data_IF_634449219709
#
_entry.id   IF_634449219709
#
_cell.length_a   1.000
_cell.length_b   1.000
_cell.length_c   1.000
_cell.angle_alpha   90.00
_cell.angle_beta   90.00
_cell.angle_gamma   90.00
#
_symmetry.space_group_name_H-M   'P 1'
#
loop_
_entity.id
_entity.type
_entity.pdbx_description
1 polymer ?
#
# COMPACT_ATOMS: atom_id res chain seq x y z
N UNK A 1 -18.29 -22.15 50.63
CA UNK A 1 -16.83 -22.81 49.60
C UNK A 1 -16.90 -22.64 48.35
N UNK A 2 -17.89 -22.76 47.23
CA UNK A 2 -17.98 -22.60 46.00
C UNK A 2 -17.56 -21.47 45.51
N UNK A 3 -17.93 -20.18 45.47
CA UNK A 3 -17.85 -18.81 44.94
C UNK A 3 -16.46 -18.47 45.11
N UNK A 4 -15.46 -18.58 46.32
CA UNK A 4 -14.50 -18.16 45.98
C UNK A 4 -12.83 -18.93 44.75
N UNK A 5 -13.83 -20.31 44.67
CA UNK A 5 -13.19 -21.57 43.62
C UNK A 5 -13.38 -20.19 42.21
N UNK A 6 -14.66 -19.95 42.26
CA UNK A 6 -14.86 -19.91 40.47
C UNK A 6 -14.60 -18.33 40.63
N UNK A 7 -14.23 -17.50 41.25
CA UNK A 7 -13.83 -16.05 41.60
C UNK A 7 -12.09 -16.26 41.04
N UNK A 8 -11.48 -17.46 41.78
CA UNK A 8 -10.15 -17.38 41.43
C UNK A 8 -9.58 -18.10 39.91
N UNK A 9 -10.64 -18.95 39.36
CA UNK A 9 -10.67 -19.72 38.40
C UNK A 9 -10.74 -18.07 37.24
N UNK A 10 -11.27 -17.18 37.22
CA UNK A 10 -11.74 -16.63 36.45
C UNK A 10 -11.14 -15.42 36.51
N UNK A 11 -10.36 -15.23 37.59
CA UNK A 11 -8.94 -14.10 37.17
C UNK A 11 -7.68 -14.52 37.09
N UNK A 12 -7.41 -16.36 37.04
CA UNK A 12 -6.84 -17.14 36.39
C UNK A 12 -6.71 -17.44 34.85
N UNK A 13 -8.07 -17.46 34.63
CA UNK A 13 -8.17 -17.31 33.04
C UNK A 13 -8.18 -15.79 32.50
N UNK A 14 -8.07 -14.87 33.25
CA UNK A 14 -8.65 -13.50 32.97
C UNK A 14 -6.58 -13.03 32.49
N UNK A 15 -5.34 -13.81 33.39
CA UNK A 15 -4.53 -13.23 33.20
C UNK A 15 -3.39 -14.32 32.53
N UNK A 16 -4.34 -15.33 32.26
CA UNK A 16 -3.91 -16.40 30.76
C UNK A 16 -4.20 -15.68 29.49
N UNK A 17 -5.18 -15.34 29.59
CA UNK A 17 -5.59 -14.28 28.18
C UNK A 17 -4.79 -13.47 28.15
N UNK A 18 -4.37 -12.08 29.40
CA UNK A 18 -3.31 -11.08 29.22
C UNK A 18 -2.13 -11.55 28.73
N UNK A 19 -1.70 -12.44 29.35
CA UNK A 19 -0.26 -12.87 28.84
C UNK A 19 0.18 -13.41 27.65
N UNK A 20 -1.27 -14.34 27.26
CA UNK A 20 -0.88 -14.89 25.71
C UNK A 20 -1.25 -13.64 24.63
N UNK A 21 -2.11 -12.53 24.97
CA UNK A 21 -1.87 -11.02 24.30
C UNK A 21 -0.31 -10.59 24.53
N UNK A 22 0.31 -10.13 25.33
CA UNK A 22 1.70 -9.75 25.33
C UNK A 22 2.65 -10.52 24.99
N UNK A 23 2.15 -12.08 24.89
CA UNK A 23 3.33 -13.33 24.05
C UNK A 23 3.41 -12.95 22.38
N UNK A 24 2.02 -12.75 22.35
CA UNK A 24 1.72 -12.55 20.72
C UNK A 24 2.14 -10.89 20.19
N UNK A 25 1.41 -10.17 20.99
CA UNK A 25 2.72 -8.54 20.81
C UNK A 25 4.04 -8.43 20.29
N UNK A 26 4.50 -9.25 21.09
CA UNK A 26 5.92 -9.20 21.38
C UNK A 26 6.63 -10.21 20.62
N UNK A 27 5.80 -11.47 20.17
CA UNK A 27 6.33 -12.02 19.30
C UNK A 27 6.20 -11.41 17.24
N UNK A 28 5.33 -10.54 17.39
CA UNK A 28 4.84 -9.59 16.25
C UNK A 28 5.64 -8.42 15.90
N UNK A 29 6.40 -7.86 17.25
CA UNK A 29 7.17 -7.05 17.38
C UNK A 29 8.90 -7.70 16.94
N UNK A 30 8.53 -8.73 17.41
CA UNK A 30 10.03 -9.10 17.03
C UNK A 30 10.35 -9.93 15.28
N UNK A 31 9.47 -10.69 15.16
CA UNK A 31 9.06 -10.61 13.26
C UNK A 31 9.38 -9.67 12.69
N UNK A 32 8.36 -8.21 13.33
CA UNK A 32 8.85 -6.86 12.38
C UNK A 32 10.49 -6.54 12.60
N UNK A 33 11.07 -6.58 13.30
CA UNK A 33 12.40 -6.42 13.49
C UNK A 33 12.93 -7.25 12.57
N UNK A 34 12.99 -8.32 12.77
CA UNK A 34 14.06 -9.75 12.01
C UNK A 34 13.79 -9.13 9.81
N UNK A 35 12.36 -8.66 10.26
CA UNK A 35 11.72 -8.56 9.02
C UNK A 35 12.74 -6.85 8.13
N UNK A 36 12.94 -6.17 9.29
CA UNK A 36 13.31 -4.79 9.00
C UNK A 36 15.32 -4.95 8.72
N UNK A 37 15.44 -6.04 10.04
CA UNK A 37 17.18 -6.34 9.34
C UNK A 37 17.27 -7.09 7.75
N UNK A 38 16.43 -7.57 7.73
CA UNK A 38 16.09 -9.00 6.56
C UNK A 38 16.62 -7.81 4.77
N UNK A 39 15.53 -7.07 5.09
CA UNK A 39 15.21 -6.02 3.89
C UNK A 39 16.12 -4.90 3.67
N UNK A 40 16.71 -4.78 4.90
CA UNK A 40 18.56 -3.68 5.00
C UNK A 40 19.56 -4.55 4.24
N UNK A 41 19.27 -5.66 4.75
CA UNK A 41 20.76 -6.91 4.33
C UNK A 41 20.33 -7.23 2.37
N UNK A 42 19.23 -7.64 2.36
CA UNK A 42 18.74 -8.12 0.73
C UNK A 42 19.00 -6.82 0.12
N UNK A 43 18.67 -5.92 0.70
CA UNK A 43 18.80 -3.82 -0.29
C UNK A 43 20.22 -4.20 -0.35
N UNK A 44 20.86 -4.05 0.53
CA UNK A 44 22.41 -4.11 0.71
C UNK A 44 23.08 -4.83 -0.26
N UNK A 45 22.86 -6.26 -0.04
CA UNK A 45 22.90 -6.94 -1.22
C UNK A 45 22.91 -6.76 -2.87
N UNK A 46 21.91 -6.45 -3.16
CA UNK A 46 21.22 -5.88 -4.26
C UNK A 46 22.10 -4.69 -5.16
N UNK A 47 22.22 -3.66 -4.19
CA UNK A 47 22.60 -3.08 -4.35
C UNK A 47 24.18 -2.67 -4.93
N UNK A 48 25.04 -3.48 -3.88
CA UNK A 48 26.27 -3.67 -4.62
C UNK A 48 26.19 -4.81 -6.04
N UNK A 49 25.28 -5.64 -5.86
CA UNK A 49 25.12 -6.50 -7.08
C UNK A 49 25.16 -5.67 -8.55
N UNK A 50 24.27 -4.80 -8.06
CA UNK A 50 23.64 -3.58 -9.69
C UNK A 50 24.83 -2.42 -9.50
N UNK A 51 25.51 -1.83 -8.78
CA UNK A 51 26.63 -1.24 -9.13
C UNK A 51 27.61 -2.19 -9.55
N UNK A 52 28.27 -3.54 -9.31
CA UNK A 52 29.01 -4.50 -10.00
C UNK A 52 28.60 -4.67 -11.73
N UNK A 53 27.43 -4.61 -11.80
CA UNK A 53 26.49 -4.86 -13.15
C UNK A 53 27.54 -3.33 -14.14
N UNK A 54 26.77 -2.42 -12.93
CA UNK A 54 26.99 -1.14 -14.37
C UNK A 54 28.50 -0.91 -14.53
N UNK A 55 29.70 -1.29 -13.73
CA UNK A 55 31.03 -0.90 -14.08
C UNK A 55 31.32 -1.87 -15.17
N UNK A 56 31.20 -3.35 -15.26
CA UNK A 56 31.33 -4.39 -16.37
C UNK A 56 30.70 -4.07 -17.31
N UNK A 57 29.27 -3.02 -17.78
CA UNK A 57 29.00 -2.99 -18.98
C UNK A 57 29.41 -1.96 -19.60
N UNK A 58 29.76 -0.84 -18.47
CA UNK A 58 31.05 0.40 -19.01
C UNK A 58 32.53 -0.03 -19.52
N UNK A 59 32.52 -1.38 -19.66
CA UNK A 59 34.08 -1.81 -19.80
C UNK A 59 33.85 -2.65 -21.17
N UNK A 60 32.68 -2.67 -21.68
CA UNK A 60 32.49 -3.54 -22.67
C UNK A 60 31.89 -3.09 -23.61
N UNK A 61 32.48 -1.53 -24.58
CA UNK A 61 31.62 -0.94 -25.27
C UNK A 61 30.66 -1.37 -26.28
N UNK A 62 29.75 -0.65 -26.82
CA UNK A 62 28.48 -0.83 -27.66
C UNK A 62 28.12 -2.08 -28.10
N UNK A 63 26.78 -2.19 -27.10
CA UNK A 63 25.80 -3.23 -27.85
C UNK A 63 24.23 -1.94 -27.47
N UNK A 64 23.66 -1.74 -28.88
CA UNK A 64 22.52 -1.41 -28.27
C UNK A 64 20.95 -2.71 -27.61
N UNK A 65 21.42 -2.30 -26.82
CA UNK A 65 20.57 -2.93 -25.57
C UNK A 65 19.22 -2.42 -26.12
N UNK A 66 17.93 -3.04 -26.92
CA UNK A 66 16.79 -3.17 -27.15
C UNK A 66 16.27 -2.64 -26.02
N UNK A 67 16.22 -1.68 -25.40
CA UNK A 67 15.17 -1.60 -24.31
C UNK A 67 13.49 -1.92 -24.70
N UNK A 68 13.65 -3.29 -24.05
CA UNK A 68 12.26 -3.04 -24.25
C UNK A 68 11.38 -1.81 -23.28
N UNK A 69 10.40 -1.62 -24.15
CA UNK A 69 9.25 -0.44 -23.37
C UNK A 69 8.85 -0.41 -22.25
N UNK A 70 9.32 -0.80 -21.63
CA UNK A 70 8.34 -0.74 -19.50
C UNK A 70 7.92 0.86 -19.82
N UNK A 71 6.94 1.25 -20.16
CA UNK A 71 6.44 2.13 -20.47
C UNK A 71 6.42 2.44 -19.20
N UNK A 72 5.93 1.79 -17.55
CA UNK A 72 6.51 2.41 -16.16
C UNK A 72 7.56 2.83 -15.77
N UNK A 73 7.47 4.02 -15.27
CA UNK A 73 8.51 4.48 -14.72
C UNK A 73 8.67 4.33 -13.38
N UNK A 74 9.79 3.87 -12.92
CA UNK A 74 9.84 3.68 -11.24
C UNK A 74 9.37 4.54 -10.50
N UNK A 75 9.58 4.45 -9.12
CA UNK A 75 8.78 5.34 -8.53
C UNK A 75 10.15 6.68 -8.50
N UNK A 76 9.90 7.78 -8.73
CA UNK A 76 10.25 9.12 -8.91
C UNK A 76 10.15 10.12 -7.92
N UNK A 77 9.47 10.25 -6.90
CA UNK A 77 8.94 11.10 -6.08
C UNK A 77 9.50 10.80 -4.51
N UNK A 78 9.98 11.60 -3.49
CA UNK A 78 9.94 11.56 -2.12
C UNK A 78 9.07 12.54 -1.29
N UNK A 79 9.14 12.51 0.02
CA UNK A 79 8.15 13.11 0.80
C UNK A 79 9.00 13.78 1.90
N UNK A 80 10.21 14.00 1.84
CA UNK A 80 11.62 13.99 2.62
C UNK A 80 10.71 15.40 3.89
N UNK A 81 10.80 14.92 4.98
CA UNK A 81 10.57 15.87 5.94
C UNK A 81 8.97 16.34 6.36
N UNK A 82 8.39 15.60 5.35
CA UNK A 82 6.51 15.68 5.56
C UNK A 82 6.46 14.92 6.46
N UNK A 83 5.65 16.05 7.17
CA UNK A 83 4.92 15.91 8.84
C UNK A 83 3.94 14.32 8.72
N UNK A 84 3.67 13.47 9.44
CA UNK A 84 2.69 12.61 9.45
C UNK A 84 1.37 12.78 10.07
N UNK A 85 0.39 13.31 9.86
CA UNK A 85 -0.95 13.72 9.92
C UNK A 85 -1.10 13.11 11.95
N UNK A 86 -1.63 13.52 12.40
CA UNK A 86 -1.87 12.85 13.47
C UNK A 86 -3.14 12.02 13.77
N UNK A 87 -2.77 10.96 14.66
CA UNK A 87 -3.92 10.25 14.72
C UNK A 87 -4.86 10.40 15.82
N UNK A 88 -6.04 10.31 14.81
CA UNK A 88 -7.27 11.28 16.01
C UNK A 88 -8.31 9.86 16.88
N UNK A 89 -7.63 8.72 17.01
CA UNK A 89 -8.18 7.66 18.15
C UNK A 89 -9.23 6.92 17.26
N UNK A 90 -9.72 7.09 16.41
CA UNK A 90 -10.48 6.26 15.71
C UNK A 90 -9.62 5.12 14.69
N UNK A 91 -10.21 3.60 15.33
CA UNK A 91 -9.50 2.92 14.23
C UNK A 91 -11.11 1.93 13.74
N UNK A 92 -11.88 1.95 14.18
CA UNK A 92 -13.12 1.19 13.00
C UNK A 92 -13.15 2.09 11.67
N UNK A 93 -12.96 1.19 10.53
CA UNK A 93 -12.44 1.46 9.35
C UNK A 93 -13.93 1.95 9.19
N UNK A 94 -15.45 1.62 9.47
CA UNK A 94 -16.57 2.05 9.31
C UNK A 94 -17.02 3.67 9.48
N UNK A 95 -16.70 3.54 11.09
CA UNK A 95 -17.16 4.12 11.94
C UNK A 95 -16.06 5.81 11.18
N UNK A 96 -14.60 5.64 10.79
CA UNK A 96 -13.82 6.76 10.57
C UNK A 96 -14.12 7.42 8.91
N UNK A 97 -14.40 6.04 8.27
CA UNK A 97 -14.70 6.35 7.29
C UNK A 97 -16.25 7.83 7.03
N UNK A 98 -17.24 6.81 7.41
CA UNK A 98 -18.24 7.58 7.91
C UNK A 98 -17.97 9.27 8.41
N UNK A 99 -17.15 9.87 9.33
CA UNK A 99 -16.87 10.57 9.56
C UNK A 99 -15.74 11.53 9.02
N UNK A 100 -14.50 10.63 8.48
CA UNK A 100 -14.51 11.38 7.00
C UNK A 100 -15.12 12.04 5.84
N UNK A 101 -16.22 11.71 6.06
CA UNK A 101 -17.14 12.08 4.71
C UNK A 101 -16.68 10.85 3.60
N UNK A 102 -15.97 9.79 3.99
CA UNK A 102 -15.78 8.98 2.64
C UNK A 102 -16.76 8.20 2.29
N UNK A 103 -16.78 7.32 1.49
CA UNK A 103 -17.45 6.27 0.71
C UNK A 103 -16.58 4.95 0.82
N UNK A 104 -16.87 3.64 1.41
CA UNK A 104 -16.37 2.43 1.59
C UNK A 104 -17.09 1.68 0.42
N UNK A 105 -16.65 0.76 -0.72
CA UNK A 105 -17.11 0.17 -1.46
C UNK A 105 -16.46 -1.14 -2.24
N UNK A 106 -16.76 -2.36 -2.11
CA UNK A 106 -15.96 -3.17 -2.74
C UNK A 106 -16.77 -3.63 -4.47
N UNK A 107 -16.00 -3.25 -5.14
CA UNK A 107 -16.83 -3.35 -6.78
C UNK A 107 -16.56 -4.85 -6.68
N UNK A 108 -17.32 -5.14 -7.84
CA UNK A 108 -17.20 -6.60 -8.10
C UNK A 108 -15.29 -7.17 -8.90
N UNK A 109 -15.38 -8.02 -8.81
CA UNK A 109 -13.65 -8.40 -9.51
C UNK A 109 -14.25 -8.08 -10.94
N UNK A 110 -13.03 -7.46 -11.45
CA UNK A 110 -13.74 -7.51 -13.08
C UNK A 110 -12.17 -8.65 -13.84
N UNK A 111 -11.41 -9.66 -13.35
CA UNK A 111 -10.69 -10.70 -13.60
C UNK A 111 -9.68 -10.64 -13.06
N UNK A 112 -8.75 -11.32 -13.68
CA UNK A 112 -7.15 -11.52 -12.79
C UNK A 112 -6.16 -12.54 -13.49
N UNK A 113 -6.66 -12.04 -14.70
CA UNK A 113 -5.56 -12.80 -15.80
C UNK A 113 -4.46 -11.57 -16.52
N UNK A 114 -2.78 -12.18 -16.59
CA UNK A 114 -2.07 -11.54 -17.14
C UNK A 114 -2.47 -11.15 -18.70
N UNK A 115 -2.33 -10.38 -18.77
CA UNK A 115 -2.24 -9.78 -20.54
C UNK A 115 -1.13 -9.20 -20.80
N UNK A 116 -0.78 -9.55 -22.27
CA UNK A 116 0.60 -9.19 -22.95
C UNK A 116 0.29 -7.11 -22.93
N UNK A 117 1.54 -6.99 -22.86
CA UNK A 117 1.65 -5.04 -22.43
C UNK A 117 1.12 -4.26 -23.93
N UNK A 118 0.97 -4.45 -24.90
CA UNK A 118 0.63 -4.13 -25.96
C UNK A 118 -1.51 -4.53 -25.50
N UNK A 119 -1.96 -5.42 -24.66
CA UNK A 119 -3.43 -4.94 -24.70
C UNK A 119 -3.88 -4.02 -23.96
N UNK A 120 -4.88 -3.46 -24.13
CA UNK A 120 -6.11 -2.64 -23.94
C UNK A 120 -6.80 -3.57 -22.79
N UNK A 121 -6.45 -2.85 -22.05
CA UNK A 121 -7.61 -2.98 -20.19
C UNK A 121 -8.72 -2.01 -20.35
N UNK A 122 -9.84 -2.34 -20.07
CA UNK A 122 -10.58 -1.10 -19.55
C UNK A 122 -11.85 -1.52 -18.41
N UNK A 123 -11.15 -0.94 -17.57
CA UNK A 123 -11.79 -1.13 -15.86
C UNK A 123 -12.69 -0.11 -15.57
N UNK A 124 -14.29 -0.89 -14.73
CA UNK A 124 -15.42 -0.18 -14.59
C UNK A 124 -15.39 0.64 -13.45
N UNK A 125 -14.24 0.66 -12.75
CA UNK A 125 -13.62 2.20 -11.79
C UNK A 125 -12.16 2.53 -12.24
N UNK A 126 -12.69 3.74 -11.79
CA UNK A 126 -10.98 4.82 -11.35
C UNK A 126 -11.29 5.53 -10.14
N UNK A 127 -10.05 5.10 -9.52
CA UNK A 127 -9.18 4.30 -9.72
C UNK A 127 -9.66 2.44 -9.63
N UNK A 128 -9.06 1.81 -10.73
CA UNK A 128 -9.33 -0.05 -10.83
C UNK A 128 -9.11 -0.12 -9.04
N UNK A 129 -9.70 -1.42 -8.73
CA UNK A 129 -9.55 -2.06 -7.58
C UNK A 129 -9.25 -3.72 -8.04
N UNK A 130 -9.46 -4.37 -9.13
CA UNK A 130 -8.82 -5.31 -9.87
C UNK A 130 -9.22 -5.77 -11.34
N UNK A 131 -8.97 -6.54 -12.01
CA UNK A 131 -9.23 -6.89 -13.71
C UNK A 131 -8.01 -7.25 -14.06
N UNK A 132 -7.85 -7.91 -15.31
CA UNK A 132 -7.15 -8.32 -16.28
C UNK A 132 -5.61 -6.95 -16.21
N UNK A 133 -4.30 -7.24 -16.04
CA UNK A 133 -3.57 -6.49 -15.89
C UNK A 133 -2.12 -6.75 -16.39
N UNK A 134 -0.81 -6.04 -16.58
CA UNK A 134 0.29 -6.20 -16.76
C UNK A 134 1.02 -7.48 -16.02
N UNK A 135 1.74 -8.66 -16.48
CA UNK A 135 2.79 -9.77 -16.00
C UNK A 135 3.42 -9.05 -15.04
N UNK A 136 4.13 -7.49 -15.53
CA UNK A 136 4.89 -6.75 -14.35
C UNK A 136 3.98 -5.86 -13.84
N UNK A 137 4.36 -6.07 -12.29
CA UNK A 137 3.39 -5.38 -11.52
C UNK A 137 4.33 -3.85 -11.07
N UNK A 138 3.90 -2.73 -10.42
CA UNK A 138 4.94 -1.82 -10.28
C UNK A 138 5.25 -1.91 -8.95
N UNK A 139 6.26 -1.04 -8.84
CA UNK A 139 7.03 -1.33 -7.77
C UNK A 139 6.75 -0.36 -6.42
N UNK A 140 6.84 -0.34 -5.18
CA UNK A 140 6.09 -0.13 -4.00
C UNK A 140 6.89 1.64 -4.08
N UNK A 141 6.20 2.47 -3.76
CA UNK A 141 7.03 4.03 -4.24
C UNK A 141 5.89 5.13 -4.16
N UNK A 142 6.43 6.27 -4.41
CA UNK A 142 5.65 7.80 -4.82
C UNK A 142 6.03 8.07 -6.24
N UNK A 143 5.11 7.80 -6.86
CA UNK A 143 4.52 8.20 -8.14
C UNK A 143 4.55 9.91 -8.68
N UNK A 144 5.37 10.81 -9.17
CA UNK A 144 5.09 11.91 -9.60
C UNK A 144 3.91 12.06 -10.88
N UNK A 145 3.59 11.32 -11.66
CA UNK A 145 2.79 11.36 -12.60
C UNK A 145 1.81 10.45 -12.61
N UNK A 146 0.88 10.75 -12.52
CA UNK A 146 -0.66 10.27 -13.01
C UNK A 146 -0.51 8.56 -13.92
N UNK A 147 -1.06 7.49 -13.78
CA UNK A 147 -0.75 6.52 -14.58
C UNK A 147 -1.85 6.53 -15.70
N UNK A 148 -1.23 5.77 -16.44
CA UNK A 148 -1.80 5.90 -18.33
C UNK A 148 -2.91 5.30 -18.53
N UNK A 149 -3.32 4.88 -19.48
CA UNK A 149 -4.06 3.78 -19.91
C UNK A 149 -3.49 2.02 -20.04
N UNK A 150 -2.09 2.58 -20.07
CA UNK A 150 -1.22 1.25 -20.31
C UNK A 150 -0.44 1.21 -19.29
N UNK A 151 0.03 2.59 -18.44
CA UNK A 151 0.79 1.60 -17.28
C UNK A 151 -0.31 1.23 -16.11
N UNK A 152 -1.72 1.68 -16.07
CA UNK A 152 -2.45 1.56 -15.11
C UNK A 152 -2.78 0.08 -14.83
N UNK A 153 -2.37 -0.88 -15.89
CA UNK A 153 -2.63 -2.39 -15.75
C UNK A 153 -1.48 -3.00 -14.63
N UNK A 154 -0.13 -2.06 -14.58
CA UNK A 154 1.22 -2.63 -13.77
C UNK A 154 0.53 -2.23 -12.30
N UNK A 155 -0.26 -1.56 -11.86
CA UNK A 155 -0.28 -0.54 -10.54
C UNK A 155 -2.00 -1.98 -9.99
N UNK A 156 -3.06 -2.50 -11.08
CA UNK A 156 -3.84 -3.41 -11.17
C UNK A 156 -3.50 -4.53 -10.47
N UNK A 157 -1.95 -5.06 -11.18
CA UNK A 157 -0.79 -6.21 -10.76
C UNK A 157 -0.64 -5.89 -9.14
N UNK A 158 -0.18 -4.40 -9.04
CA UNK A 158 0.11 -4.17 -7.29
C UNK A 158 -0.80 -4.56 -6.29
N UNK A 159 -2.41 -4.54 -6.70
CA UNK A 159 -2.69 -5.20 -5.99
C UNK A 159 -3.55 -6.23 -5.51
N UNK A 160 -3.20 -7.12 -6.72
CA UNK A 160 -3.11 -8.80 -6.40
C UNK A 160 -2.08 -9.16 -5.40
N UNK A 161 -0.91 -8.14 -5.77
CA UNK A 161 0.17 -8.96 -4.89
C UNK A 161 -0.57 -8.03 -2.97
N UNK A 162 -1.67 -7.51 -3.12
CA UNK A 162 -2.15 -7.29 -1.87
C UNK A 162 -1.81 -5.97 -1.08
N UNK A 163 -0.91 -5.16 -2.36
CA UNK A 163 -0.69 -3.73 -2.01
C UNK A 163 -1.91 -2.49 -1.76
N UNK A 164 -1.43 -1.90 -0.88
CA UNK A 164 -2.06 -0.41 -0.96
C UNK A 164 -2.14 0.44 -1.49
N UNK A 165 -2.54 1.16 -2.62
CA UNK A 165 -1.95 2.29 -3.26
C UNK A 165 -3.16 3.48 -2.83
N UNK A 166 -2.30 4.31 -2.69
CA UNK A 166 -3.89 6.19 -2.14
C UNK A 166 -2.91 6.64 -3.86
N UNK A 167 -3.95 7.21 -3.94
CA UNK A 167 -4.15 8.19 -5.40
C UNK A 167 -5.08 9.55 -5.09
N UNK A 168 -4.53 10.59 -5.07
CA UNK A 168 -5.09 11.88 -4.92
C UNK A 168 -5.27 12.75 -6.28
N UNK A 169 -6.28 13.47 -6.29
CA UNK A 169 -6.00 14.78 -7.24
C UNK A 169 -4.81 15.44 -7.34
N UNK A 170 -4.39 15.93 -8.53
CA UNK A 170 -3.09 16.21 -8.25
C UNK A 170 -3.71 17.87 -7.86
N UNK A 171 -4.71 18.55 -8.26
CA UNK A 171 -5.23 19.51 -8.00
C UNK A 171 -5.57 20.12 -6.51
N UNK A 172 -5.29 18.75 -6.01
CA UNK A 172 -5.72 19.03 -3.85
C UNK A 172 -4.62 19.97 -3.21
N UNK A 173 -4.84 20.44 -2.23
CA UNK A 173 -4.22 21.38 -1.38
C UNK A 173 -2.90 20.76 -1.11
N UNK A 174 -2.17 21.81 -1.49
CA UNK A 174 -0.17 21.06 -1.29
C UNK A 174 0.10 20.41 -0.06
N UNK A 175 -0.73 21.04 0.76
CA UNK A 175 -0.40 21.02 2.32
C UNK A 175 -1.29 19.42 2.56
N UNK A 176 -2.02 19.04 2.14
CA UNK A 176 -3.06 17.71 2.19
C UNK A 176 -1.80 16.80 0.93
N UNK A 177 -1.44 17.31 -0.06
CA UNK A 177 -0.28 15.97 -0.94
C UNK A 177 0.64 15.86 0.21
N UNK A 178 1.34 16.57 1.56
CA UNK A 178 2.14 16.68 2.08
C UNK A 178 1.86 15.68 2.88
N UNK A 179 1.05 15.99 3.50
CA UNK A 179 0.32 14.86 4.79
C UNK A 179 0.21 13.61 4.17
N UNK A 180 -0.50 13.34 2.87
CA UNK A 180 -0.41 12.16 2.21
C UNK A 180 1.29 11.03 2.30
N UNK A 181 2.12 12.12 2.07
CA UNK A 181 3.42 11.73 1.69
C UNK A 181 3.87 11.28 3.08
N UNK A 182 3.53 12.24 4.52
CA UNK A 182 3.99 11.97 5.68
C UNK A 182 3.62 10.40 6.22
N UNK A 183 2.27 10.63 5.61
CA UNK A 183 1.63 9.03 5.87
C UNK A 183 2.12 8.10 4.91
N UNK A 184 2.52 8.13 4.26
CA UNK A 184 2.98 6.92 3.34
C UNK A 184 4.76 6.68 4.26
N UNK A 185 5.74 7.95 4.74
CA UNK A 185 6.91 7.73 4.67
C UNK A 185 6.92 7.02 6.14
N UNK A 186 5.75 7.21 7.36
CA UNK A 186 5.34 6.76 8.42
C UNK A 186 5.44 4.86 8.22
N UNK A 187 4.58 4.91 7.32
CA UNK A 187 4.72 3.10 6.81
C UNK A 187 4.58 3.13 5.48
N UNK A 188 5.71 3.01 4.75
CA UNK A 188 5.43 2.45 3.43
C UNK A 188 5.47 1.54 2.61
N UNK A 189 5.42 0.33 3.64
CA UNK A 189 5.31 -1.22 3.41
C UNK A 189 4.26 -1.62 2.49
N UNK A 190 4.64 -1.97 1.52
CA UNK A 190 3.97 -2.43 0.22
C UNK A 190 2.36 -1.26 0.32
N UNK A 191 2.90 -0.05 -0.32
CA UNK A 191 2.45 0.93 -0.32
C UNK A 191 2.75 1.56 -2.02
N UNK A 192 1.85 2.18 -2.12
CA UNK A 192 2.21 3.02 -3.28
C UNK A 192 1.47 4.69 -3.16
N UNK A 193 2.13 5.39 -3.60
CA UNK A 193 1.41 6.75 -3.35
C UNK A 193 1.69 7.58 -4.81
N UNK A 194 0.24 8.04 -5.64
CA UNK A 194 0.32 8.65 -6.77
C UNK A 194 -0.27 9.64 -7.15
N UNK A 195 -0.72 10.65 -8.03
CA UNK A 195 -1.30 11.25 -8.56
C UNK A 195 -2.37 10.57 -9.52
N UNK A 196 -4.00 10.46 -9.57
CA UNK A 196 -4.62 10.42 -10.17
C UNK A 196 -6.14 12.05 -11.04
N UNK A 197 -5.34 12.15 -12.14
CA UNK A 197 -6.36 13.24 -12.26
C UNK A 197 -7.63 13.33 -13.09
N UNK A 198 -8.06 11.71 -13.60
CA UNK A 198 -9.15 11.46 -13.48
C UNK A 198 -9.87 10.55 -12.86
N UNK A 199 -9.91 10.53 -11.23
CA UNK A 199 -10.80 10.46 -10.79
C UNK A 199 -11.76 11.03 -10.17
N UNK A 200 -13.17 10.53 -9.65
CA UNK A 200 -13.85 11.62 -9.08
C UNK A 200 -14.02 12.09 -7.30
N UNK A 201 -12.85 11.57 -7.09
CA UNK A 201 -12.33 11.61 -5.49
C UNK A 201 -10.98 12.55 -5.42
N UNK A 202 -11.44 13.83 -4.41
CA UNK A 202 -9.89 14.36 -3.50
C UNK A 202 -8.94 13.45 -3.20
N UNK A 203 -9.27 12.20 -2.68
CA UNK A 203 -8.22 10.89 -2.44
C UNK A 203 -8.97 9.66 -2.45
N UNK A 204 -8.50 8.85 -3.12
CA UNK A 204 -9.05 7.24 -3.22
C UNK A 204 -7.63 6.33 -2.85
N UNK A 205 -8.15 5.71 -1.86
CA UNK A 205 -7.40 3.90 -1.24
C UNK A 205 -8.03 3.06 -2.26
N UNK A 206 -7.39 1.93 -2.80
CA UNK A 206 -7.32 1.04 -2.99
C UNK A 206 -6.46 -0.43 -2.72
N UNK A 207 -7.53 -1.60 -2.28
CA UNK A 207 -6.68 -2.73 -2.69
C UNK A 207 -7.46 -3.76 -3.40
N UNK A 208 -7.04 -4.95 -3.66
CA UNK A 208 -7.74 -5.87 -4.25
C UNK A 208 -9.31 -6.09 -3.84
N UNK A 209 -9.98 -5.68 -5.12
CA UNK A 209 -11.63 -5.70 -4.64
C UNK A 209 -12.40 -4.62 -3.81
N UNK A 210 -11.32 -3.51 -3.01
CA UNK A 210 -11.52 -2.44 -2.41
C UNK A 210 -11.85 -1.23 -2.76
N UNK A 211 -12.46 -0.58 -2.11
CA UNK A 211 -12.39 1.16 -2.22
C UNK A 211 -12.71 2.04 -1.08
N UNK A 212 -11.32 2.71 -0.52
CA UNK A 212 -12.26 4.14 -0.04
C UNK A 212 -12.22 5.43 -0.71
N UNK A 213 -13.06 6.27 -0.80
CA UNK A 213 -13.16 7.48 -1.60
C UNK A 213 -13.56 7.87 -0.94
N UNK A 214 -12.91 9.62 -1.09
CA UNK A 214 -12.99 10.63 -0.29
C UNK A 214 -13.45 11.78 -1.37
N UNK A 215 -14.69 12.33 -1.60
CA UNK A 215 -14.38 13.55 -2.07
C UNK A 215 -13.74 14.80 -1.69
N UNK A 216 -13.74 15.37 -0.25
CA UNK A 216 -12.56 16.07 0.25
C UNK A 216 -11.91 15.12 1.09
N UNK A 217 -10.50 16.40 1.44
CA UNK A 217 -9.63 15.70 2.57
C UNK A 217 -10.09 16.47 3.91
N UNK A 218 -10.41 15.89 4.85
CA UNK A 218 -9.59 16.46 6.44
C UNK A 218 -9.21 15.60 7.60
N UNK A 219 -9.00 15.76 8.94
CA UNK A 219 -7.91 14.96 9.78
C UNK A 219 -8.86 13.73 9.70
N UNK A 220 -9.54 13.62 9.53
CA UNK A 220 -10.37 11.81 9.86
C UNK A 220 -10.07 10.99 8.81
N UNK A 221 -9.87 11.92 7.29
CA UNK A 221 -9.62 10.81 6.12
C UNK A 221 -8.22 10.38 6.43
N UNK A 222 -7.03 10.84 6.72
CA UNK A 222 -5.66 10.04 7.24
C UNK A 222 -6.22 9.17 7.82
N UNK A 223 -7.16 9.04 9.16
CA UNK A 223 -7.05 7.68 10.05
C UNK A 223 -7.69 7.12 8.94
N UNK A 224 -8.95 7.00 8.46
CA UNK A 224 -9.59 6.63 7.30
C UNK A 224 -8.78 5.80 6.25
N UNK A 225 -7.56 5.87 5.71
CA UNK A 225 -6.68 5.53 5.06
C UNK A 225 -5.69 4.50 5.94
N UNK A 226 -5.72 5.03 7.50
CA UNK A 226 -4.58 4.06 7.99
C UNK A 226 -5.42 2.55 8.70
N UNK A 227 -6.82 2.93 8.90
CA UNK A 227 -7.41 2.02 9.39
C UNK A 227 -7.76 1.18 7.71
N UNK A 228 -8.13 1.44 6.21
CA UNK A 228 -8.18 0.85 5.19
C UNK A 228 -6.95 -0.01 5.54
N UNK A 229 -5.97 0.48 5.44
CA UNK A 229 -4.30 -0.17 5.17
C UNK A 229 -4.31 -1.22 5.79
N UNK A 230 -4.34 -0.82 6.96
CA UNK A 230 -4.27 -1.83 8.30
C UNK A 230 -5.13 -3.06 8.44
N UNK A 231 -6.72 -2.74 7.40
CA UNK A 231 -7.50 -3.40 7.35
C UNK A 231 -6.97 -4.72 5.63
N UNK A 232 -6.61 -3.79 5.12
CA UNK A 232 -6.69 -4.85 3.46
C UNK A 232 -5.27 -4.86 3.14
N UNK A 233 -3.96 -4.59 3.51
CA UNK A 233 -2.66 -4.78 3.44
C UNK A 233 -2.44 -6.09 3.52
N UNK A 234 -1.98 -6.91 2.14
CA UNK A 234 -1.53 -8.27 2.48
C UNK A 234 -2.56 -9.41 1.85
N UNK A 235 -3.73 -8.72 2.16
CA UNK A 235 -5.11 -9.21 1.79
C UNK A 235 -4.96 -9.67 0.10
N UNK A 236 -4.20 -9.52 -0.81
CA UNK A 236 -4.25 -9.70 -2.07
C UNK A 236 -4.67 -11.28 -2.28
N UNK A 237 -5.10 -12.05 -3.25
CA UNK A 237 -5.84 -13.17 -4.18
C UNK A 237 -4.16 -13.79 -4.40
N UNK A 238 -2.88 -13.23 -4.46
CA UNK A 238 -1.58 -13.47 -5.02
C UNK A 238 -0.87 -13.14 -3.63
N UNK A 239 -0.13 -14.48 -2.90
CA UNK A 239 0.65 -13.85 -1.83
C UNK A 239 2.03 -14.16 -2.31
N UNK A 240 3.05 -13.19 -2.46
CA UNK A 240 4.30 -12.53 -2.72
C UNK A 240 5.05 -11.83 -2.06
N UNK A 241 6.05 -12.35 -1.16
CA UNK A 241 7.03 -12.19 0.04
C UNK A 241 7.57 -10.90 -0.61
#
# INVERSE_FOLDING_TARGET
>A
MDNVRRMTSRREEKDQRRAERLAAEQASAEQAKRRRLYSIVVGGVLAVAAVAAVIAVAATGGGDSASTPNDLAAPDQSFEGAATPPLQQETDLFAVAREAGCVLRNPVIEGRTHVPPDKDVKYGTNPPTSGNHDPVPAEDGVYSRSPTAKTIKHFVHTLEHGRIEIQYDPSLDKRHIAQLGGLFNDDPYHMVLMPNRLMSYAVAVTAWGHLLGCKKVNDKTFDAIRAFRDRYRDQGPEQVA
#
